data_IF_966980844534
#
_entry.id   IF_966980844534
#
_cell.length_a   1.000
_cell.length_b   1.000
_cell.length_c   1.000
_cell.angle_alpha   90.00
_cell.angle_beta   90.00
_cell.angle_gamma   90.00
#
_symmetry.space_group_name_H-M   'P 1'
#
loop_
_entity.id
_entity.type
_entity.pdbx_description
1 polymer ?
#
# COMPACT_ATOMS: atom_id res chain seq x y z
N UNK A 1 -9.54 1.41 -16.98
CA UNK A 1 -8.32 1.17 -17.39
C UNK A 1 -7.46 2.03 -16.50
N UNK A 2 -6.88 1.33 -15.50
CA UNK A 2 -5.52 1.87 -14.56
C UNK A 2 -4.60 2.59 -14.83
N UNK A 3 -4.32 4.10 -14.29
CA UNK A 3 -3.57 4.61 -15.25
C UNK A 3 -1.83 4.11 -14.55
N UNK A 4 -1.82 3.59 -13.34
CA UNK A 4 -0.76 3.47 -12.79
C UNK A 4 -0.46 2.08 -12.78
N UNK A 5 0.73 1.27 -13.19
CA UNK A 5 0.70 -0.19 -12.73
C UNK A 5 0.83 -0.85 -11.61
N UNK A 6 0.50 -1.63 -11.30
CA UNK A 6 -0.46 -2.89 -10.09
C UNK A 6 1.46 -3.02 -9.64
N UNK A 7 2.48 -2.58 -8.78
CA UNK A 7 3.74 -2.59 -8.27
C UNK A 7 3.72 -2.68 -6.53
N UNK A 8 4.51 -3.58 -6.30
CA UNK A 8 4.57 -3.56 -5.00
C UNK A 8 5.68 -2.31 -4.66
N UNK A 9 4.74 -1.53 -3.22
CA UNK A 9 5.73 -0.20 -2.92
C UNK A 9 4.00 0.65 -3.61
N UNK A 10 3.39 0.50 -4.06
CA UNK A 10 2.60 1.65 -4.86
C UNK A 10 1.27 1.93 -3.93
N UNK A 11 0.94 2.76 -3.70
CA UNK A 11 -0.09 3.67 -2.57
C UNK A 11 -0.78 3.32 -3.38
N UNK A 12 -1.86 3.06 -2.54
CA UNK A 12 -3.28 2.57 -3.08
C UNK A 12 -4.77 3.20 -1.95
N UNK A 13 -5.42 3.39 -2.64
CA UNK A 13 -7.22 4.30 -1.34
C UNK A 13 -8.18 3.54 -1.91
N UNK A 14 -8.34 2.67 -0.57
CA UNK A 14 -9.58 1.91 -0.53
C UNK A 14 -10.91 2.69 -1.07
N UNK A 15 -11.66 2.31 -2.03
CA UNK A 15 -12.95 2.88 -2.55
C UNK A 15 -14.45 1.94 -1.91
N UNK A 16 -14.03 0.32 -1.33
CA UNK A 16 -15.16 -0.06 -1.06
C UNK A 16 -14.90 -0.90 0.44
N UNK A 17 -16.27 -1.00 1.55
CA UNK A 17 -15.95 -1.67 2.43
C UNK A 17 -15.99 -1.05 3.80
N UNK A 18 -15.28 -1.38 4.30
CA UNK A 18 -15.36 -0.84 5.97
C UNK A 18 -14.16 -0.15 6.07
N UNK A 19 -12.88 -0.47 5.57
CA UNK A 19 -11.63 0.47 5.08
C UNK A 19 -11.93 1.74 4.02
N UNK A 20 -13.07 2.18 3.49
CA UNK A 20 -13.30 3.00 1.80
C UNK A 20 -12.11 4.79 2.95
N UNK A 21 -11.34 5.18 1.66
CA UNK A 21 -11.01 6.38 2.05
C UNK A 21 -9.66 5.72 3.06
N UNK A 22 -9.28 4.75 3.49
CA UNK A 22 -8.29 4.33 3.78
C UNK A 22 -6.66 4.19 3.39
N UNK A 23 -5.66 4.43 3.02
CA UNK A 23 -4.45 4.74 2.34
C UNK A 23 -3.72 3.25 3.17
N UNK A 24 -3.20 2.42 1.70
CA UNK A 24 -2.96 1.19 2.00
C UNK A 24 -1.42 1.40 1.18
N UNK A 25 -0.53 0.59 1.42
CA UNK A 25 0.89 0.34 0.38
C UNK A 25 0.03 -0.99 0.10
N UNK A 26 0.75 -1.84 -1.36
CA UNK A 26 0.48 -3.01 -2.10
C UNK A 26 1.96 -3.63 -1.59
N UNK A 27 1.89 -4.72 -0.75
CA UNK A 27 2.90 -5.58 -0.33
C UNK A 27 3.58 -6.89 -1.14
N UNK A 28 2.01 -6.94 -1.49
CA UNK A 28 2.45 -8.14 -2.62
C UNK A 28 1.56 -8.53 -3.82
N UNK A 29 1.69 -8.57 -4.94
CA UNK A 29 0.55 -8.69 -5.87
C UNK A 29 0.46 -10.28 -5.87
N UNK A 30 -0.92 -10.63 -6.14
CA UNK A 30 -1.12 -11.85 -5.77
C UNK A 30 -1.38 -12.51 -7.65
N UNK A 31 -2.41 -11.83 -8.16
CA UNK A 31 -2.51 -12.08 -9.46
C UNK A 31 -3.52 -11.17 -10.43
N UNK A 32 -3.79 -11.01 -11.44
CA UNK A 32 -4.72 -9.90 -12.01
C UNK A 32 -5.63 -9.27 -11.49
N UNK A 33 -6.26 -10.03 -9.96
CA UNK A 33 -7.25 -9.56 -9.28
C UNK A 33 -7.09 -9.03 -8.27
N UNK A 34 -5.96 -9.46 -7.36
CA UNK A 34 -5.94 -9.45 -5.82
C UNK A 34 -4.44 -9.24 -5.21
N UNK A 35 -4.42 -8.41 -5.00
CA UNK A 35 -3.25 -7.91 -3.96
C UNK A 35 -3.66 -7.52 -2.53
N UNK A 36 -1.81 -8.12 -1.66
CA UNK A 36 -2.03 -7.50 -0.03
C UNK A 36 -1.40 -6.37 0.11
N UNK A 37 -2.29 -6.05 1.05
CA UNK A 37 -2.09 -4.66 1.27
C UNK A 37 -2.25 -4.66 3.22
N UNK A 38 -1.03 -3.18 3.25
CA UNK A 38 -0.93 -2.61 4.62
C UNK A 38 -0.90 -1.32 4.90
N UNK A 39 -0.66 -0.94 6.21
CA UNK A 39 -0.94 0.64 6.41
C UNK A 39 0.18 0.33 7.89
N UNK A 40 0.24 -0.97 8.13
CA UNK A 40 1.32 -0.94 9.39
C UNK A 40 0.40 -0.19 10.65
N UNK A 41 -0.75 -0.36 10.77
CA UNK A 41 -2.01 0.18 11.99
C UNK A 41 -2.86 -1.04 11.90
N UNK A 42 -3.67 -0.59 11.15
CA UNK A 42 -4.91 -2.14 10.98
C UNK A 42 -4.42 -3.07 10.45
N UNK A 43 -3.52 -3.06 9.24
CA UNK A 43 -3.54 -3.91 8.31
C UNK A 43 -2.16 -4.39 8.80
N UNK A 44 -1.42 -5.03 9.24
CA UNK A 44 -0.31 -4.87 9.60
C UNK A 44 0.51 -5.81 8.79
N UNK A 45 2.16 -5.59 8.82
CA UNK A 45 2.48 -7.11 7.85
C UNK A 45 3.09 -8.20 8.48
N UNK A 46 2.29 -8.76 9.34
CA UNK A 46 2.20 -10.12 10.06
C UNK A 46 0.56 -10.48 9.47
N UNK A 47 -0.49 -9.65 9.20
CA UNK A 47 -1.66 -10.03 8.73
C UNK A 47 -2.27 -9.30 7.75
N UNK A 48 -1.31 -8.87 6.60
CA UNK A 48 -1.96 -8.24 5.64
C UNK A 48 -3.52 -8.72 4.50
N UNK A 49 -3.93 -7.64 4.68
CA UNK A 49 -5.54 -7.97 3.89
C UNK A 49 -4.99 -7.94 2.66
N UNK A 50 -6.25 -9.53 2.31
CA UNK A 50 -6.16 -9.37 0.71
C UNK A 50 -7.43 -8.61 0.15
N UNK A 51 -7.28 -7.91 -0.80
CA UNK A 51 -8.05 -7.00 -1.27
C UNK A 51 -7.87 -6.96 -2.98
N UNK A 52 -9.88 -6.96 -3.73
CA UNK A 52 -9.48 -7.06 -5.19
C UNK A 52 -8.81 -5.87 -5.27
N UNK A 53 -8.45 -5.88 -6.06
CA UNK A 53 -7.67 -4.21 -7.55
C UNK A 53 -9.38 -3.03 -7.62
N UNK A 54 -9.96 -3.87 -8.31
CA UNK A 54 -11.33 -3.09 -8.14
C UNK A 54 -11.60 -2.38 -7.23
N UNK A 55 -11.74 -2.33 -5.93
CA UNK A 55 -12.01 -2.20 -5.15
C UNK A 55 -10.34 -0.60 -4.22
N UNK A 56 -9.79 -0.97 -4.92
CA UNK A 56 -8.54 0.25 -4.80
C UNK A 56 -8.64 1.35 -5.87
N UNK A 57 -8.45 2.38 -5.10
CA UNK A 57 -7.79 3.38 -6.29
C UNK A 57 -6.15 3.60 -6.06
N UNK A 58 -5.59 3.12 -7.50
CA UNK A 58 -3.91 3.50 -7.42
C UNK A 58 -3.47 4.54 -7.33
N UNK A 59 -2.55 5.59 -6.63
CA UNK A 59 -1.94 6.68 -6.96
C UNK A 59 -0.90 6.57 -7.57
N UNK A 60 -0.24 7.64 -7.62
CA UNK A 60 1.40 7.72 -8.59
C UNK A 60 2.27 7.46 -7.39
N UNK A 61 2.27 7.67 -6.51
CA UNK A 61 3.13 7.33 -4.76
C UNK A 61 3.56 5.97 -5.31
N UNK A 62 4.94 5.82 -5.08
CA UNK A 62 5.36 4.27 -4.38
C UNK A 62 6.20 4.48 -3.73
N UNK A 63 6.16 4.07 -2.49
CA UNK A 63 7.44 3.87 -1.74
C UNK A 63 8.12 3.19 -1.71
N UNK A 64 9.42 3.91 -2.70
CA UNK A 64 10.70 3.05 -3.19
C UNK A 64 11.44 2.66 -2.29
N UNK A 65 11.22 3.25 -1.41
CA UNK A 65 12.48 2.50 0.07
C UNK A 65 12.17 1.25 0.51
N UNK A 66 10.60 0.98 0.85
CA UNK A 66 9.86 -0.07 1.19
C UNK A 66 9.87 -0.94 -0.15
N UNK A 67 9.77 -0.58 -1.27
CA UNK A 67 9.34 -1.84 -2.63
C UNK A 67 10.61 -2.35 -2.49
N UNK A 68 11.93 -1.52 -2.36
CA UNK A 68 13.23 -2.11 -2.24
C UNK A 68 13.22 -3.48 -1.35
N UNK A 69 13.13 -3.19 0.15
CA UNK A 69 13.60 -3.66 1.07
C UNK A 69 12.59 -4.99 0.88
N UNK A 70 11.22 -4.94 0.03
CA UNK A 70 9.91 -5.76 0.09
C UNK A 70 10.94 -6.79 -1.17
N UNK A 71 11.55 -6.14 -2.28
CA UNK A 71 12.27 -7.27 -3.17
C UNK A 71 13.23 -7.65 -2.52
N UNK A 72 14.36 -6.70 -1.22
CA UNK A 72 15.36 -7.61 -1.29
C UNK A 72 15.18 -9.00 -0.28
N UNK A 73 14.22 -8.84 0.46
CA UNK A 73 13.62 -9.79 1.95
C UNK A 73 14.40 -8.92 2.67
N UNK A 74 14.77 -7.63 2.91
CA UNK A 74 14.94 -6.99 3.96
C UNK A 74 13.79 -6.65 4.77
N UNK A 75 14.36 -6.49 6.05
CA UNK A 75 13.37 -6.32 7.26
C UNK A 75 12.52 -5.45 6.85
N UNK A 76 11.16 -5.20 7.15
CA UNK A 76 10.44 -3.92 6.93
C UNK A 76 9.40 -4.25 8.08
N UNK A 77 9.55 -2.78 9.17
CA UNK A 77 8.52 -2.75 10.24
C UNK A 77 7.38 -2.10 9.75
N UNK A 78 6.24 -2.53 10.83
CA UNK A 78 4.90 -1.78 10.63
C UNK A 78 4.77 -0.37 10.99
N UNK A 79 6.09 0.43 11.76
CA UNK A 79 5.90 1.37 11.95
C UNK A 79 6.61 2.60 10.85
N UNK A 80 7.86 1.73 9.97
CA UNK A 80 8.18 2.17 8.91
C UNK A 80 7.10 2.75 8.13
N UNK A 81 6.05 1.91 7.47
CA UNK A 81 4.94 2.03 6.83
C UNK A 81 4.43 2.99 7.71
N UNK A 82 3.72 2.59 8.35
CA UNK A 82 2.81 4.23 8.95
C UNK A 82 3.78 5.66 9.22
N UNK A 83 4.89 5.50 9.08
CA UNK A 83 5.46 7.19 8.97
C UNK A 83 5.69 7.13 7.50
N UNK A 84 5.43 6.05 7.08
CA UNK A 84 5.43 6.58 5.19
C UNK A 84 4.30 7.15 4.57
N UNK A 85 3.54 6.63 5.20
CA UNK A 85 2.09 7.26 4.50
C UNK A 85 1.50 8.26 5.65
N UNK A 86 2.08 8.39 6.62
CA UNK A 86 2.22 9.72 7.16
C UNK A 86 2.55 10.69 6.38
N UNK A 87 3.65 10.78 5.96
CA UNK A 87 4.67 11.78 5.50
C UNK A 87 3.89 12.10 3.80
N UNK A 88 3.48 10.93 3.23
CA UNK A 88 2.46 11.97 2.27
C UNK A 88 1.55 12.52 2.36
N UNK A 89 0.68 11.84 3.27
CA UNK A 89 -0.39 12.40 3.96
C UNK A 89 -0.48 14.18 4.33
N UNK A 90 0.49 14.07 4.80
CA UNK A 90 0.92 15.94 5.29
C UNK A 90 1.99 16.36 4.45
N UNK A 91 2.86 15.65 3.45
CA UNK A 91 3.88 16.41 2.59
C UNK A 91 3.13 17.32 1.27
N UNK A 92 2.32 17.16 1.21
CA UNK A 92 1.31 18.25 0.26
C UNK A 92 1.31 19.50 0.41
N UNK A 93 1.43 19.65 1.88
CA UNK A 93 1.09 21.11 2.59
C UNK A 93 2.56 22.02 2.51
N UNK A 94 3.47 21.34 2.44
CA UNK A 94 4.58 22.31 2.10
C UNK A 94 4.24 23.74 1.24
#
# INVERSE_FOLDING_TARGET
MVPYPVQIGRIAVSKAGRDTGRVFVILEVIDTYYVYIVDGDLRRLDRPKKKKLKHLKLTENVLENIAQKLKENTKVFDAEIRSAIRSLQSGSDA
#
